data_IF_744777075765
#
_entry.id   IF_744777075765
#
_cell.length_a   1.000
_cell.length_b   1.000
_cell.length_c   1.000
_cell.angle_alpha   90.00
_cell.angle_beta   90.00
_cell.angle_gamma   90.00
#
_symmetry.space_group_name_H-M   'P 1'
#
loop_
_entity.id
_entity.type
_entity.pdbx_description
1 polymer ?
#
# COMPACT_ATOMS: atom_id res chain seq x y z
N UNK A 1 -5.69 -4.05 11.14
CA UNK A 1 -4.98 -2.96 10.43
C UNK A 1 -5.64 -1.22 11.10
N UNK A 2 -4.56 -0.99 11.17
CA UNK A 2 -4.27 0.59 11.72
C UNK A 2 -5.55 1.42 12.24
N UNK A 3 -6.33 1.11 10.52
CA UNK A 3 -7.62 2.54 10.11
C UNK A 3 -8.92 1.62 11.54
N UNK A 4 -8.77 0.36 11.71
CA UNK A 4 -10.06 -0.05 12.54
C UNK A 4 -9.47 0.67 14.10
N UNK A 5 -8.28 0.34 14.59
CA UNK A 5 -7.59 0.96 15.91
C UNK A 5 -8.03 2.49 15.89
N UNK A 6 -8.05 3.24 15.07
CA UNK A 6 -7.96 4.71 14.47
C UNK A 6 -9.20 5.17 14.80
N UNK A 7 -10.37 3.98 13.73
CA UNK A 7 -11.44 4.16 13.63
C UNK A 7 -12.61 4.36 15.49
N UNK A 8 -12.03 3.01 16.54
CA UNK A 8 -12.13 2.57 17.30
C UNK A 8 -12.06 3.77 18.49
N UNK A 9 -10.87 4.61 17.77
CA UNK A 9 -10.57 5.42 18.88
C UNK A 9 -11.41 6.83 18.78
N UNK A 10 -11.53 7.38 17.53
CA UNK A 10 -12.48 8.43 17.31
C UNK A 10 -14.16 8.25 17.77
N UNK A 11 -14.95 6.88 17.36
CA UNK A 11 -16.25 6.44 17.30
C UNK A 11 -16.43 5.76 18.86
N UNK A 12 -15.79 4.85 19.46
CA UNK A 12 -16.00 4.76 20.69
C UNK A 12 -16.69 3.61 20.66
N UNK A 13 -17.55 2.85 21.79
CA UNK A 13 -18.12 1.84 21.60
C UNK A 13 -19.88 1.32 20.66
N UNK A 14 -19.81 2.87 19.98
CA UNK A 14 -20.77 2.74 18.71
C UNK A 14 -20.77 1.62 17.74
N UNK A 15 -19.47 1.66 17.39
CA UNK A 15 -18.55 1.25 16.44
C UNK A 15 -19.35 -0.48 16.53
N UNK A 16 -19.35 -1.17 17.73
CA UNK A 16 -19.75 -2.25 17.93
C UNK A 16 -21.21 -2.86 17.59
N UNK A 17 -21.98 -1.81 17.08
CA UNK A 17 -23.45 -2.11 16.93
C UNK A 17 -23.94 -2.15 15.62
N UNK A 18 -22.67 -2.05 14.69
CA UNK A 18 -22.72 -2.40 13.44
C UNK A 18 -22.37 -3.85 12.65
N UNK A 19 -22.71 -4.47 12.22
CA UNK A 19 -22.61 -6.04 12.61
C UNK A 19 -21.39 -6.30 11.16
N UNK A 20 -21.09 -4.97 10.55
CA UNK A 20 -19.75 -5.31 9.78
C UNK A 20 -18.51 -5.11 10.35
N UNK A 21 -18.39 -4.49 11.38
CA UNK A 21 -16.95 -4.97 12.40
C UNK A 21 -16.81 -6.32 13.37
N UNK A 22 -17.91 -6.71 13.53
CA UNK A 22 -17.79 -7.71 14.15
C UNK A 22 -16.77 -8.98 12.91
N UNK A 23 -17.42 -9.37 12.03
CA UNK A 23 -17.23 -10.19 11.10
C UNK A 23 -15.97 -9.72 10.26
N UNK A 24 -15.40 -8.65 9.89
CA UNK A 24 -14.45 -8.39 8.93
C UNK A 24 -13.31 -8.25 9.86
N UNK A 25 -13.16 -7.65 10.75
CA UNK A 25 -11.64 -6.60 11.60
C UNK A 25 -11.63 -7.29 13.05
N UNK A 26 -11.75 -8.64 13.64
CA UNK A 26 -11.36 -8.72 14.83
C UNK A 26 -10.01 -8.64 14.75
N UNK A 27 -9.35 -7.48 15.84
CA UNK A 27 -8.12 -7.48 16.15
C UNK A 27 -7.49 -8.72 16.23
N UNK A 28 -7.02 -9.70 15.95
CA UNK A 28 -6.56 -11.28 16.28
C UNK A 28 -5.13 -10.35 16.19
N UNK A 29 -4.22 -10.88 17.30
CA UNK A 29 -2.55 -10.76 16.96
C UNK A 29 -2.06 -11.74 15.97
N UNK A 30 -2.91 -12.87 16.13
CA UNK A 30 -2.48 -13.85 14.72
C UNK A 30 -2.42 -13.47 13.21
N UNK A 31 -2.77 -12.37 12.89
CA UNK A 31 -3.22 -11.93 11.90
C UNK A 31 -1.35 -11.70 11.02
N UNK A 32 -0.79 -12.57 10.51
CA UNK A 32 0.38 -12.42 9.56
C UNK A 32 0.90 -11.38 8.39
N UNK A 33 -0.54 -11.33 8.03
CA UNK A 33 -0.23 -9.83 7.14
C UNK A 33 0.83 -8.64 7.91
N UNK A 34 0.70 -8.95 9.37
CA UNK A 34 0.87 -7.54 10.17
C UNK A 34 2.56 -8.08 9.90
N UNK A 35 2.86 -9.02 10.45
CA UNK A 35 4.11 -9.49 10.68
C UNK A 35 5.39 -9.48 8.90
N UNK A 36 4.32 -9.46 8.48
CA UNK A 36 5.33 -9.48 6.71
C UNK A 36 5.47 -7.71 6.86
N UNK A 37 4.58 -6.77 6.71
CA UNK A 37 4.30 -5.23 6.85
C UNK A 37 5.80 -5.16 7.52
N UNK A 38 5.58 -4.82 9.25
CA UNK A 38 7.46 -5.15 9.95
C UNK A 38 8.39 -6.18 9.80
N UNK A 39 8.24 -6.85 9.43
CA UNK A 39 9.57 -7.27 8.97
C UNK A 39 10.10 -6.95 7.15
N UNK A 40 9.00 -6.38 6.39
CA UNK A 40 9.50 -5.96 5.32
C UNK A 40 10.22 -4.49 5.84
N UNK A 41 9.38 -3.65 6.73
CA UNK A 41 10.07 -2.30 6.69
C UNK A 41 11.37 -2.34 7.91
N UNK A 42 11.19 -3.54 8.85
CA UNK A 42 12.81 -3.94 9.03
C UNK A 42 13.29 -4.27 8.35
N UNK A 43 13.42 -5.33 7.59
CA UNK A 43 14.42 -5.46 6.54
C UNK A 43 15.14 -4.29 5.72
N UNK A 44 14.24 -3.42 5.50
CA UNK A 44 14.60 -2.33 4.19
C UNK A 44 15.71 -1.26 5.19
N UNK A 45 15.30 -0.99 6.92
CA UNK A 45 15.84 -0.03 6.75
C UNK A 45 17.43 -0.91 7.57
N UNK A 46 17.76 -1.99 8.04
CA UNK A 46 18.81 -2.92 8.21
C UNK A 46 19.47 -2.89 7.03
N UNK A 47 19.07 -3.20 5.88
CA UNK A 47 19.54 -2.69 4.12
C UNK A 47 20.19 -1.81 3.99
N UNK A 48 19.68 -0.38 4.49
CA UNK A 48 19.14 0.88 4.26
C UNK A 48 20.64 1.48 5.07
N UNK A 49 20.89 0.36 6.01
CA UNK A 49 22.00 0.86 7.52
C UNK A 49 23.13 0.36 7.02
N UNK A 50 23.12 -1.42 6.73
CA UNK A 50 24.26 -2.28 6.20
C UNK A 50 24.72 -0.88 4.80
N UNK A 51 24.10 -0.46 3.86
CA UNK A 51 24.56 -0.26 2.50
C UNK A 51 25.02 1.05 2.91
N UNK A 52 24.93 1.95 4.16
CA UNK A 52 25.35 3.47 4.25
C UNK A 52 24.55 4.52 3.74
N UNK A 53 23.57 4.11 3.05
CA UNK A 53 22.76 5.04 2.33
C UNK A 53 21.58 5.37 2.73
N UNK A 54 21.42 5.29 4.28
CA UNK A 54 20.43 5.68 4.85
C UNK A 54 20.42 7.10 5.06
N UNK A 55 19.37 7.72 4.22
CA UNK A 55 19.68 9.02 3.89
C UNK A 55 18.04 9.72 4.14
N UNK A 56 17.53 10.36 4.91
CA UNK A 56 16.69 11.07 5.29
C UNK A 56 15.81 12.11 4.34
N UNK A 57 14.89 11.91 3.41
CA UNK A 57 14.59 12.41 2.12
C UNK A 57 13.28 13.20 2.77
N UNK A 58 13.04 14.18 2.66
CA UNK A 58 11.54 15.36 2.81
C UNK A 58 11.56 15.98 1.20
N UNK A 59 10.21 15.82 0.73
CA UNK A 59 10.05 16.37 -0.49
C UNK A 59 9.79 17.67 -0.51
N UNK A 60 10.56 18.36 -1.49
CA UNK A 60 10.69 20.01 -1.07
C UNK A 60 9.69 20.81 -1.74
N UNK A 61 8.78 19.97 -2.17
CA UNK A 61 7.43 20.78 -3.28
C UNK A 61 6.23 20.30 -3.31
N UNK A 62 5.28 20.91 -2.34
CA UNK A 62 4.02 20.76 -2.11
C UNK A 62 3.30 19.95 -3.30
N UNK A 63 3.49 19.97 -4.52
CA UNK A 63 3.12 19.24 -5.46
C UNK A 63 3.61 17.82 -5.51
N UNK A 64 4.64 17.50 -4.87
CA UNK A 64 4.96 16.32 -4.55
C UNK A 64 4.18 15.24 -3.67
N UNK A 65 3.88 16.45 -2.50
CA UNK A 65 3.12 16.25 -1.35
C UNK A 65 1.48 15.58 -2.00
N UNK A 66 0.81 16.42 -2.62
CA UNK A 66 0.12 15.93 -3.38
C UNK A 66 -0.08 14.81 -3.73
N UNK A 67 1.12 14.51 -4.53
CA UNK A 67 0.75 13.60 -5.71
C UNK A 67 1.10 12.06 -5.05
N UNK A 68 1.91 12.26 -3.77
CA UNK A 68 2.28 11.47 -3.07
C UNK A 68 1.04 11.12 -2.35
N UNK A 69 0.21 11.41 -1.72
CA UNK A 69 -0.68 10.99 -1.15
C UNK A 69 -2.15 10.52 -1.98
N UNK A 70 -2.43 11.72 -3.21
CA UNK A 70 -3.61 10.96 -3.80
C UNK A 70 -2.59 9.52 -4.89
N UNK A 71 -1.80 9.35 -5.13
CA UNK A 71 -1.10 7.80 -5.24
C UNK A 71 -1.18 6.84 -4.90
N UNK A 72 -1.46 6.89 -3.18
CA UNK A 72 -1.16 6.72 -2.04
C UNK A 72 -2.54 5.96 -2.14
N UNK A 73 -3.76 6.62 -1.93
CA UNK A 73 -4.85 6.30 -1.79
C UNK A 73 -5.48 5.66 -3.03
N UNK A 74 -5.14 6.15 -4.35
CA UNK A 74 -5.28 5.15 -5.22
C UNK A 74 -4.87 3.79 -5.60
N UNK A 75 -4.22 3.69 -5.01
CA UNK A 75 -2.96 2.49 -4.47
C UNK A 75 -3.93 2.09 -3.64
N UNK A 76 -4.28 2.44 -2.18
CA UNK A 76 -5.30 1.11 -1.70
C UNK A 76 -6.57 1.01 -2.33
N UNK A 77 -7.62 1.75 -2.88
CA UNK A 77 -8.77 1.35 -3.53
C UNK A 77 -8.13 0.61 -4.85
N UNK A 78 -7.27 0.31 -5.42
CA UNK A 78 -6.92 -0.32 -6.27
C UNK A 78 -6.89 -1.98 -6.18
N UNK A 79 -5.68 -2.00 -4.55
CA UNK A 79 -5.73 -3.61 -3.93
C UNK A 79 -6.84 -3.55 -3.00
N UNK A 80 -8.43 -3.10 -2.74
CA UNK A 80 -9.21 -3.46 -2.32
C UNK A 80 -10.17 -3.92 -3.23
N UNK A 81 -10.15 -3.53 -4.58
CA UNK A 81 -10.70 -3.82 -5.56
C UNK A 81 -10.03 -5.14 -6.28
N UNK A 82 -8.45 -5.49 -6.26
CA UNK A 82 -8.12 -6.22 -7.17
C UNK A 82 -7.85 -7.56 -6.34
N UNK A 83 -8.28 -7.35 -4.82
CA UNK A 83 -7.27 -8.24 -3.79
C UNK A 83 -5.88 -8.40 -3.77
N UNK A 84 -5.00 -7.62 -4.89
CA UNK A 84 -3.79 -8.40 -5.20
C UNK A 84 -3.38 -7.02 -5.21
N UNK A 85 -1.47 -7.18 -4.67
CA UNK A 85 -0.41 -5.78 -4.83
C UNK A 85 0.70 -6.24 -5.96
N UNK A 86 1.72 -5.59 -5.55
CA UNK A 86 2.39 -5.91 -6.55
C UNK A 86 3.40 -7.37 -6.44
N UNK A 87 3.60 -7.41 -4.65
CA UNK A 87 4.44 -8.95 -4.39
C UNK A 87 3.80 -9.52 -4.41
N UNK A 88 2.67 -9.38 -4.18
CA UNK A 88 1.48 -10.78 -4.11
C UNK A 88 1.08 -11.21 -5.60
N UNK A 89 0.92 -9.98 -6.25
CA UNK A 89 0.75 -10.49 -7.96
C UNK A 89 2.25 -11.61 -7.73
N UNK A 90 3.69 -10.67 -8.39
CA UNK A 90 4.73 -11.44 -8.41
C UNK A 90 5.41 -12.88 -7.65
N UNK A 91 5.28 -12.63 -6.94
CA UNK A 91 5.45 -14.17 -5.67
C UNK A 91 4.25 -15.16 -5.61
N UNK A 92 2.93 -14.84 -5.86
CA UNK A 92 1.93 -15.97 -5.36
C UNK A 92 1.53 -16.32 -6.63
N UNK A 93 0.84 -15.66 -7.48
CA UNK A 93 -0.51 -15.72 -8.87
C UNK A 93 0.74 -15.80 -9.93
N UNK A 94 2.16 -15.37 -10.16
CA UNK A 94 2.79 -15.33 -11.57
C UNK A 94 3.31 -16.95 -11.42
N UNK A 95 3.74 -17.75 -10.26
CA UNK A 95 4.19 -19.20 -10.69
C UNK A 95 2.85 -20.20 -10.69
N UNK A 96 1.63 -19.57 -10.33
CA UNK A 96 0.65 -20.61 -10.54
C UNK A 96 0.21 -20.43 -11.89
N UNK A 97 1.02 -19.70 -12.41
CA UNK A 97 0.16 -19.64 -13.93
C UNK A 97 -1.14 -18.73 -14.22
N UNK A 98 -1.74 -18.52 -12.97
CA UNK A 98 -3.09 -17.91 -12.99
C UNK A 98 -3.53 -16.40 -14.08
N UNK A 99 -4.14 -16.39 -15.00
CA UNK A 99 -4.88 -15.68 -15.89
C UNK A 99 -5.17 -14.30 -15.60
N UNK A 100 -5.33 -14.20 -14.07
CA UNK A 100 -6.06 -13.61 -13.06
C UNK A 100 -4.59 -12.40 -12.71
N UNK A 101 -3.65 -13.43 -12.29
CA UNK A 101 -2.49 -12.64 -11.84
C UNK A 101 -1.88 -12.01 -13.18
N UNK A 102 -1.62 -12.41 -14.60
CA UNK A 102 -1.30 -11.88 -15.41
C UNK A 102 -2.09 -10.20 -15.92
N UNK A 103 -3.34 -10.38 -15.98
CA UNK A 103 -4.40 -9.18 -15.90
C UNK A 103 -3.47 -8.45 -14.73
N UNK A 104 -3.64 -8.50 -13.80
CA UNK A 104 -3.30 -7.79 -12.66
C UNK A 104 -1.90 -7.21 -12.97
N UNK A 105 -0.86 -7.65 -13.46
CA UNK A 105 0.29 -7.28 -13.40
C UNK A 105 0.26 -6.56 -15.02
N UNK A 106 -0.48 -6.64 -15.89
CA UNK A 106 -0.55 -5.34 -17.01
C UNK A 106 -1.47 -4.65 -16.73
N UNK A 107 -2.63 -4.10 -15.86
CA UNK A 107 -3.10 -3.37 -14.75
C UNK A 107 -1.97 -2.11 -14.57
N UNK A 108 -0.87 -2.75 -13.52
CA UNK A 108 -0.30 -2.34 -12.75
C UNK A 108 0.89 -1.58 -13.50
N UNK A 109 1.24 -2.03 -14.36
CA UNK A 109 2.45 -1.58 -15.58
C UNK A 109 1.82 -0.27 -16.64
N UNK A 110 0.47 -0.67 -17.10
CA UNK A 110 0.24 0.58 -17.67
C UNK A 110 -0.44 1.63 -16.48
N UNK A 111 -0.91 1.70 -15.58
CA UNK A 111 -0.41 2.41 -14.17
C UNK A 111 0.12 3.24 -14.08
N UNK A 112 1.40 2.57 -13.47
CA UNK A 112 2.47 3.29 -13.78
C UNK A 112 3.27 3.68 -14.48
N UNK A 113 2.91 3.26 -15.90
CA UNK A 113 3.40 3.85 -16.63
C UNK A 113 2.65 5.25 -17.15
N UNK A 114 1.64 5.42 -17.14
CA UNK A 114 0.55 6.53 -17.04
C UNK A 114 1.10 7.48 -15.90
N UNK A 115 1.15 6.92 -14.66
CA UNK A 115 1.54 7.55 -13.70
C UNK A 115 3.09 8.57 -13.84
N UNK A 116 3.65 7.92 -14.22
CA UNK A 116 5.35 8.53 -14.63
C UNK A 116 4.89 9.61 -15.68
N UNK A 117 4.28 9.34 -16.65
CA UNK A 117 4.07 10.26 -17.44
C UNK A 117 3.67 11.54 -16.71
N UNK A 118 2.04 11.23 -15.89
CA UNK A 118 1.94 12.76 -15.43
C UNK A 118 2.88 13.73 -14.34
N UNK A 119 4.06 12.44 -13.87
CA UNK A 119 4.82 12.76 -12.83
C UNK A 119 5.48 13.26 -13.59
N UNK A 120 6.47 13.09 -14.88
CA UNK A 120 7.11 13.98 -15.74
C UNK A 120 6.53 15.20 -15.80
N UNK A 121 4.98 15.36 -16.08
CA UNK A 121 4.76 16.69 -16.92
C UNK A 121 4.64 17.50 -15.49
N UNK A 122 4.43 16.80 -14.27
CA UNK A 122 3.93 17.91 -13.08
C UNK A 122 4.88 18.65 -12.70
N UNK A 123 6.24 17.66 -12.56
CA UNK A 123 7.47 18.31 -11.88
C UNK A 123 8.61 18.78 -13.19
N UNK A 124 8.44 18.24 -14.15
CA UNK A 124 9.47 18.71 -15.07
C UNK A 124 8.83 20.46 -16.05
N UNK A 125 7.94 20.36 -15.94
CA UNK A 125 6.96 21.55 -16.38
C UNK A 125 6.56 22.64 -15.77
N UNK A 126 7.07 22.82 -14.34
CA UNK A 126 6.81 23.79 -13.19
C UNK A 126 7.95 24.53 -12.95
#
# INVERSE_FOLDING_TARGET
MMTGLIAQFILGDTIDRIPFWHEVFKPDAGYWKIYISLGMLFGAIVGAVASKEFFWRFPKRLSEWVMITVGGLLMGIGIRLAFVCNVSTFFGLTPELNLGGYLAISGILAGAWFGSLIYKRVLEGG
#
